data_IF_865144378299
#
_entry.id   IF_865144378299
#
_cell.length_a   1.000
_cell.length_b   1.000
_cell.length_c   1.000
_cell.angle_alpha   90.00
_cell.angle_beta   90.00
_cell.angle_gamma   90.00
#
_symmetry.space_group_name_H-M   'P 1'
#
loop_
_entity.id
_entity.type
_entity.pdbx_description
1 polymer ?
#
# COMPACT_ATOMS: atom_id res chain seq x y z
N UNK A 1 38.18 -5.88 4.91
CA UNK A 1 37.49 -4.96 5.89
C UNK A 1 36.19 -5.66 5.76
N UNK A 2 35.81 -4.62 4.68
CA UNK A 2 34.00 -5.11 4.14
C UNK A 2 33.73 -6.90 3.68
N UNK A 3 34.62 -7.94 3.70
CA UNK A 3 34.63 -8.83 3.83
C UNK A 3 34.47 -10.05 4.57
N UNK A 4 35.39 -9.07 5.84
CA UNK A 4 34.60 -9.98 7.11
C UNK A 4 33.85 -9.18 7.84
N UNK A 5 33.41 -8.57 7.14
CA UNK A 5 31.94 -7.98 8.00
C UNK A 5 31.03 -8.56 7.53
N UNK A 6 30.69 -9.12 5.88
CA UNK A 6 29.76 -10.22 5.79
C UNK A 6 29.75 -11.67 5.82
N UNK A 7 30.98 -11.76 6.69
CA UNK A 7 31.07 -13.23 7.10
C UNK A 7 30.80 -13.40 8.22
N UNK A 8 30.75 -12.17 9.49
CA UNK A 8 30.72 -12.50 10.44
C UNK A 8 29.34 -11.38 11.06
N UNK A 9 28.61 -11.11 10.22
CA UNK A 9 27.56 -10.24 10.91
C UNK A 9 27.48 -8.96 11.76
N UNK A 10 28.84 -8.07 10.65
CA UNK A 10 29.64 -7.25 11.94
C UNK A 10 28.78 -5.82 11.28
N UNK A 11 28.83 -4.68 12.18
CA UNK A 11 28.61 -3.48 11.15
C UNK A 11 29.81 -2.76 12.01
N UNK A 12 30.16 -1.87 10.70
CA UNK A 12 31.48 -0.29 11.12
C UNK A 12 30.67 0.64 11.31
N UNK A 13 31.05 1.18 12.37
CA UNK A 13 30.61 1.92 12.79
C UNK A 13 32.05 3.22 13.49
N UNK A 14 32.01 4.37 12.90
CA UNK A 14 33.04 5.09 13.41
C UNK A 14 34.57 4.71 13.16
N UNK A 15 34.73 3.98 12.18
CA UNK A 15 35.67 3.61 11.72
C UNK A 15 36.22 2.44 12.60
N UNK A 16 35.43 1.94 13.67
CA UNK A 16 35.63 0.46 13.79
C UNK A 16 34.61 -0.20 13.53
N UNK A 17 35.18 -1.96 12.93
CA UNK A 17 34.22 -3.01 13.29
C UNK A 17 33.75 -3.72 14.87
N UNK A 18 32.18 -3.61 14.95
CA UNK A 18 31.92 -4.30 16.25
C UNK A 18 30.77 -5.23 15.45
N UNK A 19 31.74 -6.32 15.87
CA UNK A 19 30.90 -7.66 16.30
C UNK A 19 29.38 -8.53 17.26
N UNK A 20 28.56 -8.30 16.53
CA UNK A 20 27.82 -9.01 18.14
C UNK A 20 27.92 -10.42 17.91
N UNK A 21 28.39 -10.51 19.60
CA UNK A 21 28.14 -12.19 19.74
C UNK A 21 27.17 -12.68 19.60
N UNK A 22 26.86 -13.85 18.99
CA UNK A 22 26.09 -14.87 18.65
C UNK A 22 24.96 -14.99 19.39
N UNK A 23 24.81 -14.99 21.09
CA UNK A 23 24.35 -15.39 22.00
C UNK A 23 23.36 -14.14 22.52
N UNK A 24 23.89 -13.05 22.14
CA UNK A 24 23.26 -12.21 22.58
C UNK A 24 22.45 -10.95 21.49
N UNK A 25 22.03 -11.61 20.22
CA UNK A 25 21.21 -11.28 18.92
C UNK A 25 20.36 -11.31 20.01
N UNK A 26 19.37 -10.10 20.06
CA UNK A 26 17.78 -10.02 20.09
C UNK A 26 17.23 -10.61 18.89
N UNK A 27 16.23 -11.24 18.65
CA UNK A 27 15.94 -10.94 16.66
C UNK A 27 15.34 -9.96 16.83
N UNK A 28 17.11 -9.13 16.38
CA UNK A 28 17.31 -8.51 15.06
C UNK A 28 16.84 -9.06 13.97
N UNK A 29 15.49 -8.47 13.60
CA UNK A 29 14.48 -8.00 12.18
C UNK A 29 15.95 -8.26 11.16
N UNK A 30 15.70 -8.79 10.63
CA UNK A 30 17.20 -9.85 10.10
C UNK A 30 16.95 -8.71 8.52
N UNK A 31 15.92 -8.22 8.64
CA UNK A 31 15.75 -7.67 6.89
C UNK A 31 15.21 -7.57 6.03
N UNK A 32 14.76 -9.51 6.45
CA UNK A 32 14.60 -10.44 5.05
C UNK A 32 13.04 -10.61 5.47
N UNK A 33 12.34 -10.50 5.98
CA UNK A 33 10.65 -10.41 5.97
C UNK A 33 10.17 -9.84 7.13
N UNK A 34 9.73 -8.86 7.02
CA UNK A 34 8.32 -8.56 7.40
C UNK A 34 7.72 -9.38 6.53
N UNK A 35 6.79 -10.57 7.36
CA UNK A 35 5.76 -11.25 6.49
C UNK A 35 4.99 -10.05 5.57
N UNK A 36 5.34 -10.51 4.30
CA UNK A 36 4.58 -10.41 3.34
C UNK A 36 3.26 -9.62 4.10
N UNK A 37 2.90 -8.00 3.96
CA UNK A 37 1.17 -8.07 3.83
C UNK A 37 0.81 -9.13 3.55
N UNK A 38 -0.65 -9.74 4.40
CA UNK A 38 -1.01 -10.62 3.64
C UNK A 38 -2.64 -9.79 3.58
N UNK A 39 -2.68 -9.31 2.28
CA UNK A 39 -3.97 -8.96 1.73
C UNK A 39 -4.91 -9.98 0.89
N UNK A 40 -4.94 -10.97 0.95
CA UNK A 40 -5.61 -12.33 1.11
C UNK A 40 -6.89 -11.63 1.70
N UNK A 41 -7.20 -10.70 2.65
CA UNK A 41 -8.24 -10.05 3.43
C UNK A 41 -8.23 -8.73 3.48
N UNK A 42 -9.59 -7.89 3.27
CA UNK A 42 -9.46 -6.83 3.59
C UNK A 42 -9.92 -6.05 4.80
N UNK A 43 -11.02 -6.78 5.92
CA UNK A 43 -10.99 -6.99 7.36
C UNK A 43 -11.68 -8.07 7.84
N UNK A 44 -11.11 -8.13 9.10
CA UNK A 44 -11.17 -8.75 9.57
C UNK A 44 -12.26 -8.38 10.86
N UNK A 45 -13.42 -8.91 11.45
CA UNK A 45 -14.06 -8.76 12.41
C UNK A 45 -14.51 -9.51 13.21
N UNK A 46 -14.36 -9.10 14.32
CA UNK A 46 -14.71 -10.37 15.41
C UNK A 46 -16.13 -9.83 15.86
N UNK A 47 -17.16 -10.86 15.44
CA UNK A 47 -18.59 -10.45 15.66
C UNK A 47 -19.42 -11.39 17.12
N UNK A 48 -19.99 -10.90 17.93
CA UNK A 48 -20.39 -11.31 19.22
C UNK A 48 -21.98 -11.67 18.88
N UNK A 49 -23.19 -12.52 19.82
CA UNK A 49 -23.90 -12.69 19.68
C UNK A 49 -24.52 -12.53 21.15
N UNK A 50 -25.46 -12.58 21.85
CA UNK A 50 -26.13 -13.28 23.31
C UNK A 50 -25.82 -14.57 23.78
N UNK A 51 -25.98 -15.74 22.30
CA UNK A 51 -25.49 -17.04 23.12
C UNK A 51 -23.81 -16.92 22.90
N UNK A 52 -22.87 -15.79 22.12
CA UNK A 52 -21.94 -16.34 22.08
C UNK A 52 -20.64 -14.78 22.30
N UNK A 53 -21.08 -14.47 23.12
CA UNK A 53 -20.57 -13.27 23.91
C UNK A 53 -18.58 -13.22 23.90
N UNK A 54 -18.03 -13.92 23.48
CA UNK A 54 -16.61 -14.02 23.26
C UNK A 54 -16.72 -13.85 21.74
N UNK A 55 -17.22 -14.40 20.90
CA UNK A 55 -17.16 -13.54 19.33
C UNK A 55 -16.36 -14.74 18.45
N UNK A 56 -16.60 -14.41 17.13
CA UNK A 56 -16.03 -15.34 16.49
C UNK A 56 -15.85 -14.23 15.25
N UNK A 57 -14.42 -14.75 15.06
CA UNK A 57 -13.81 -13.93 13.70
C UNK A 57 -14.82 -14.45 12.38
N UNK A 58 -14.61 -13.47 11.56
CA UNK A 58 -15.33 -13.23 10.31
C UNK A 58 -14.39 -12.63 9.17
N UNK A 59 -13.53 -13.10 7.77
CA UNK A 59 -12.56 -12.62 7.52
C UNK A 59 -12.94 -12.08 6.47
N UNK A 60 -13.08 -10.84 5.28
CA UNK A 60 -13.70 -10.36 4.10
C UNK A 60 -12.79 -10.16 3.04
N UNK A 61 -12.87 -10.40 2.01
CA UNK A 61 -13.98 -10.34 1.44
C UNK A 61 -14.34 -11.96 1.35
N UNK A 62 -15.87 -12.32 1.27
CA UNK A 62 -16.69 -13.78 1.17
C UNK A 62 -17.06 -13.76 -0.08
N UNK A 63 -15.76 -14.81 -0.65
CA UNK A 63 -15.78 -15.27 -1.88
C UNK A 63 -16.85 -16.85 -2.12
N UNK A 64 -18.81 -16.32 -1.64
CA UNK A 64 -19.82 -16.85 -1.67
C UNK A 64 -19.38 -17.80 -3.43
N UNK A 65 -18.36 -18.57 -3.60
CA UNK A 65 -18.48 -19.13 -5.02
C UNK A 65 -19.86 -19.66 -5.80
N UNK A 66 -20.32 -19.26 -6.78
CA UNK A 66 -21.81 -19.86 -7.01
C UNK A 66 -21.50 -20.78 -6.93
N UNK A 67 -20.21 -21.55 -8.10
CA UNK A 67 -20.25 -22.86 -8.12
C UNK A 67 -19.87 -24.01 -6.95
N UNK A 68 -19.08 -23.38 -5.82
CA UNK A 68 -18.62 -23.58 -4.42
C UNK A 68 -20.07 -24.20 -3.69
N UNK A 69 -20.87 -25.64 -2.88
CA UNK A 69 -21.35 -26.11 -2.22
C UNK A 69 -21.22 -25.59 -0.90
N UNK A 70 -20.04 -24.93 -0.46
CA UNK A 70 -19.63 -24.49 0.66
C UNK A 70 -20.30 -23.37 1.16
N UNK A 71 -20.73 -23.13 2.29
CA UNK A 71 -21.24 -22.18 2.77
C UNK A 71 -20.17 -20.84 2.97
N UNK A 72 -20.40 -19.37 2.67
CA UNK A 72 -19.78 -18.25 2.43
C UNK A 72 -19.37 -18.02 4.55
N UNK A 73 -18.09 -17.29 4.33
CA UNK A 73 -17.44 -17.18 5.98
C UNK A 73 -18.97 -16.50 6.57
N UNK A 74 -19.34 -15.52 5.87
CA UNK A 74 -20.48 -14.87 6.35
C UNK A 74 -21.26 -15.67 7.39
N UNK A 75 -21.95 -16.84 6.22
CA UNK A 75 -22.85 -18.02 6.96
C UNK A 75 -22.32 -18.44 7.74
N UNK A 76 -21.32 -18.96 7.61
CA UNK A 76 -20.33 -19.74 9.22
C UNK A 76 -19.93 -19.09 9.91
N UNK A 77 -19.97 -17.77 9.86
CA UNK A 77 -19.99 -16.87 10.71
C UNK A 77 -21.07 -17.01 11.88
N UNK A 78 -22.28 -16.81 11.05
CA UNK A 78 -23.75 -16.30 11.69
C UNK A 78 -24.61 -17.63 12.61
N UNK A 79 -23.91 -18.67 11.66
CA UNK A 79 -24.08 -20.28 11.96
C UNK A 79 -23.45 -20.42 13.51
N UNK A 80 -21.96 -20.16 13.71
CA UNK A 80 -21.13 -20.42 14.59
C UNK A 80 -21.53 -19.28 15.64
N UNK A 81 -22.53 -18.00 15.57
CA UNK A 81 -23.09 -17.00 16.43
C UNK A 81 -24.06 -17.65 16.88
N UNK A 82 -24.82 -18.90 16.35
CA UNK A 82 -26.22 -18.84 16.90
C UNK A 82 -27.28 -18.23 16.45
N UNK A 83 -27.34 -17.02 15.19
CA UNK A 83 -27.90 -15.91 14.61
C UNK A 83 -28.39 -16.28 13.04
N UNK A 84 -29.59 -15.35 12.79
CA UNK A 84 -29.72 -15.60 11.74
C UNK A 84 -29.31 -14.35 10.56
N UNK A 85 -29.46 -13.55 11.19
CA UNK A 85 -28.48 -11.62 10.75
C UNK A 85 -27.64 -11.18 11.34
N UNK A 86 -26.72 -10.14 10.19
CA UNK A 86 -25.60 -9.49 10.82
C UNK A 86 -26.67 -8.43 11.87
N UNK A 87 -27.77 -7.95 12.11
CA UNK A 87 -28.69 -7.56 12.64
C UNK A 87 -28.54 -7.97 14.28
N UNK A 88 -28.62 -9.13 13.92
CA UNK A 88 -27.93 -9.46 15.56
C UNK A 88 -26.92 -9.62 16.22
N UNK A 89 -25.67 -9.28 15.62
CA UNK A 89 -24.62 -9.09 15.82
C UNK A 89 -24.09 -7.95 16.45
N UNK A 90 -23.28 -8.37 17.25
CA UNK A 90 -22.47 -6.98 17.91
C UNK A 90 -20.97 -6.73 17.28
N UNK A 91 -20.18 -5.75 17.14
CA UNK A 91 -18.58 -5.68 16.64
C UNK A 91 -17.74 -5.53 18.29
N UNK A 92 -17.06 -6.29 18.56
CA UNK A 92 -16.48 -6.04 19.05
C UNK A 92 -14.75 -5.90 18.94
N UNK A 93 -14.27 -6.12 17.64
CA UNK A 93 -13.18 -5.64 17.27
C UNK A 93 -13.14 -5.67 15.48
N UNK A 94 -12.36 -4.61 15.16
CA UNK A 94 -12.31 -4.64 13.30
C UNK A 94 -10.53 -4.26 13.22
N UNK A 95 -10.09 -5.02 11.93
CA UNK A 95 -8.81 -4.84 11.61
C UNK A 95 -9.15 -4.88 10.23
N UNK A 96 -8.14 -3.85 9.90
CA UNK A 96 -8.11 -3.86 8.30
C UNK A 96 -6.72 -4.15 7.85
N UNK A 97 -6.31 -4.58 6.57
CA UNK A 97 -5.40 -5.24 5.97
C UNK A 97 -4.59 -4.40 5.53
N UNK A 98 -4.86 -2.69 5.26
CA UNK A 98 -4.51 -1.16 5.03
C UNK A 98 -3.75 -0.82 5.89
N UNK A 99 -2.50 -0.82 5.84
CA UNK A 99 -2.15 0.21 6.98
C UNK A 99 -2.30 1.71 7.10
N UNK A 100 -3.01 2.56 8.23
CA UNK A 100 -3.30 3.45 8.46
C UNK A 100 -4.45 3.95 8.93
N UNK A 101 -5.56 2.86 8.45
CA UNK A 101 -7.17 2.73 8.21
C UNK A 101 -7.03 1.68 9.66
N UNK A 102 -7.77 2.72 10.51
CA UNK A 102 -8.55 3.02 12.47
C UNK A 102 -9.42 3.41 12.64
N UNK A 103 -9.67 2.93 13.87
CA UNK A 103 -11.07 3.01 14.55
C UNK A 103 -12.48 3.09 14.20
N UNK A 104 -12.42 1.72 12.95
CA UNK A 104 -13.53 1.37 12.35
C UNK A 104 -14.87 1.14 13.62
N UNK A 105 -14.94 0.74 14.72
CA UNK A 105 -15.67 0.53 15.50
C UNK A 105 -16.53 1.42 15.51
N UNK A 106 -15.93 2.63 16.08
CA UNK A 106 -16.31 3.83 16.19
C UNK A 106 -16.99 4.17 15.15
N UNK A 107 -16.15 4.34 14.13
CA UNK A 107 -16.97 5.31 12.56
C UNK A 107 -18.32 4.28 11.65
N UNK A 108 -18.36 2.85 12.26
CA UNK A 108 -19.29 1.89 12.09
C UNK A 108 -20.25 1.73 12.96
N UNK A 109 -20.42 2.69 14.07
CA UNK A 109 -21.15 2.14 15.21
C UNK A 109 -22.78 2.11 14.91
N UNK A 110 -23.09 1.19 14.96
CA UNK A 110 -24.74 0.96 14.68
C UNK A 110 -24.63 0.90 13.13
N UNK A 111 -23.56 0.68 12.65
CA UNK A 111 -23.42 0.68 10.95
C UNK A 111 -22.87 -1.07 10.37
N UNK A 112 -23.11 -1.98 11.38
CA UNK A 112 -22.21 -3.63 10.61
C UNK A 112 -22.81 -3.82 9.81
N UNK A 113 -23.81 -3.90 8.82
CA UNK A 113 -23.86 -4.19 7.39
C UNK A 113 -23.03 -3.41 6.44
N UNK A 114 -23.03 -2.00 6.86
CA UNK A 114 -22.30 -0.95 6.04
C UNK A 114 -21.03 -1.70 6.38
N UNK A 115 -20.54 -1.26 6.85
CA UNK A 115 -18.63 -1.93 7.56
C UNK A 115 -18.53 -3.34 6.58
N UNK A 116 -19.55 -4.29 6.83
CA UNK A 116 -19.33 -5.76 5.70
C UNK A 116 -19.33 -5.18 4.80
N UNK A 117 -19.96 -4.46 4.30
CA UNK A 117 -20.09 -3.84 2.85
C UNK A 117 -19.07 -3.65 2.14
N UNK A 118 -18.60 -2.22 2.56
CA UNK A 118 -17.50 -2.02 2.64
C UNK A 118 -15.81 -2.71 2.33
N UNK A 119 -15.78 -2.95 3.62
CA UNK A 119 -14.73 -4.15 3.36
C UNK A 119 -14.53 -5.19 2.33
N UNK A 120 -16.08 -5.99 2.17
CA UNK A 120 -16.36 -6.85 1.06
C UNK A 120 -16.14 -6.11 -0.20
N UNK A 121 -16.03 -4.78 -1.09
CA UNK A 121 -16.14 -3.97 -1.64
C UNK A 121 -14.50 -3.59 -2.00
N UNK A 122 -13.93 -3.72 -0.76
CA UNK A 122 -12.39 -3.18 -0.65
C UNK A 122 -11.67 -4.64 -1.02
N UNK A 123 -12.00 -6.32 -0.79
CA UNK A 123 -11.57 -7.22 -0.84
C UNK A 123 -11.45 -7.37 -2.41
N UNK A 124 -12.71 -7.23 -3.24
CA UNK A 124 -12.87 -7.51 -4.37
C UNK A 124 -12.18 -6.77 -4.75
N UNK A 125 -12.19 -5.19 -4.78
CA UNK A 125 -10.80 -4.25 -5.34
C UNK A 125 -9.28 -4.75 -5.44
N UNK A 126 -9.03 -5.18 -4.04
CA UNK A 126 -7.70 -5.57 -3.80
C UNK A 126 -7.24 -7.20 -4.39
N UNK A 127 -8.00 -7.84 -4.63
CA UNK A 127 -7.89 -9.10 -5.61
C UNK A 127 -8.05 -9.00 -7.08
N UNK A 128 -9.01 -8.59 -7.08
CA UNK A 128 -9.21 -8.19 -8.84
C UNK A 128 -8.35 -7.28 -9.46
N UNK A 129 -8.46 -6.22 -9.25
CA UNK A 129 -6.94 -4.96 -9.78
C UNK A 129 -5.49 -5.76 -9.42
N UNK A 130 -5.20 -6.35 -8.15
CA UNK A 130 -3.92 -6.96 -8.20
C UNK A 130 -3.39 -8.08 -9.06
N UNK A 131 -4.37 -8.92 -9.25
CA UNK A 131 -4.72 -9.95 -10.35
C UNK A 131 -4.27 -9.32 -11.77
N UNK A 132 -4.85 -8.21 -12.01
CA UNK A 132 -5.04 -7.71 -13.45
C UNK A 132 -4.11 -6.65 -13.64
N UNK A 133 -3.75 -6.64 -12.90
CA UNK A 133 -2.35 -5.00 -12.92
C UNK A 133 -1.23 -5.15 -12.25
N UNK A 134 0.08 -5.59 -12.65
CA UNK A 134 1.19 -5.74 -12.35
C UNK A 134 1.35 -4.33 -11.67
N UNK A 135 1.53 -4.82 -10.17
CA UNK A 135 1.63 -3.39 -9.34
C UNK A 135 1.06 -2.10 -9.09
N UNK A 136 -0.32 -2.67 -9.00
CA UNK A 136 -1.49 -2.22 -8.63
C UNK A 136 -1.43 -1.79 -7.30
N UNK A 137 -0.85 -2.92 -6.37
CA UNK A 137 -1.07 -3.05 -4.59
C UNK A 137 -0.19 -1.84 -4.22
N UNK A 138 1.02 -1.85 -4.64
CA UNK A 138 2.11 -1.59 -4.54
C UNK A 138 1.63 0.16 -4.69
N UNK A 139 1.50 0.42 -5.66
CA UNK A 139 1.13 2.05 -6.10
C UNK A 139 0.01 2.48 -4.92
N UNK A 140 -1.08 1.52 -4.55
CA UNK A 140 -2.90 2.09 -4.34
C UNK A 140 -1.63 2.12 -2.57
N UNK A 141 -1.10 1.55 -2.30
CA UNK A 141 -0.22 1.46 -0.60
C UNK A 141 0.52 2.85 -0.40
N UNK A 142 1.52 3.21 -1.90
CA UNK A 142 2.08 4.86 -1.89
C UNK A 142 0.92 5.92 -2.39
N UNK A 143 -0.23 5.69 -2.56
CA UNK A 143 -1.01 6.86 -3.09
C UNK A 143 -2.28 6.67 -1.65
N UNK A 144 -2.46 5.51 -0.93
CA UNK A 144 -2.91 6.11 0.60
C UNK A 144 -2.04 6.40 1.87
N UNK A 145 -0.72 6.31 1.82
CA UNK A 145 0.20 7.29 2.78
C UNK A 145 -0.05 8.62 1.84
N UNK A 146 0.44 8.70 0.31
CA UNK A 146 0.28 10.35 0.13
C UNK A 146 -0.66 11.13 0.10
N UNK A 147 -1.89 10.55 0.45
CA UNK A 147 -3.18 11.38 0.45
C UNK A 147 -3.56 11.09 2.23
N UNK A 148 -2.80 10.46 3.06
CA UNK A 148 -2.86 10.45 4.40
C UNK A 148 -4.11 9.56 5.01
N UNK A 149 -4.52 8.78 4.13
CA UNK A 149 -5.55 8.23 4.43
C UNK A 149 -6.02 7.42 5.67
N UNK A 150 -6.89 7.60 5.98
CA UNK A 150 -7.22 7.21 7.68
C UNK A 150 -8.24 6.58 7.76
N UNK A 151 -9.54 6.60 6.57
CA UNK A 151 -10.75 5.76 6.55
C UNK A 151 -10.87 5.04 5.79
N UNK A 152 -11.71 4.02 5.70
CA UNK A 152 -12.42 2.95 4.78
C UNK A 152 -12.52 3.20 3.86
N UNK A 153 -13.72 4.29 3.89
CA UNK A 153 -14.82 5.32 2.82
C UNK A 153 -13.59 5.73 2.12
N UNK A 154 -12.79 6.26 2.54
CA UNK A 154 -11.68 7.22 1.79
C UNK A 154 -10.75 6.11 0.93
N UNK A 155 -10.48 5.05 1.43
CA UNK A 155 -9.50 3.95 0.82
C UNK A 155 -10.48 3.65 -0.31
N UNK A 156 -11.53 3.54 -0.08
CA UNK A 156 -12.28 2.94 -1.33
C UNK A 156 -13.02 3.80 -2.18
N UNK A 157 -12.74 4.76 -2.04
CA UNK A 157 -12.46 6.16 -3.33
C UNK A 157 -11.26 5.75 -4.11
N UNK A 158 -10.42 6.01 -3.06
CA UNK A 158 -8.69 5.66 -3.52
C UNK A 158 -8.72 5.02 -4.66
N UNK A 159 -8.85 3.87 -4.31
CA UNK A 159 -9.04 2.42 -5.24
C UNK A 159 -9.75 2.58 -6.07
N UNK A 160 -10.61 3.32 -6.28
CA UNK A 160 -11.31 3.54 -7.96
C UNK A 160 -11.17 4.40 -8.55
N UNK A 161 -10.17 5.11 -7.68
CA UNK A 161 -9.72 6.87 -8.64
C UNK A 161 -8.11 6.79 -9.01
N UNK A 162 -7.69 5.66 -8.66
CA UNK A 162 -6.03 5.67 -9.29
C UNK A 162 -5.48 6.07 -10.10
N UNK A 163 -6.47 6.51 -11.40
CA UNK A 163 -6.00 6.67 -12.76
C UNK A 163 -6.00 8.20 -12.55
N UNK A 164 -6.12 8.60 -11.53
CA UNK A 164 -6.00 10.31 -11.22
C UNK A 164 -4.76 10.51 -10.85
N UNK A 165 -3.73 9.82 -10.39
CA UNK A 165 -2.34 9.80 -9.73
C UNK A 165 -1.40 9.26 -10.66
N UNK A 166 -0.47 9.65 -10.98
CA UNK A 166 0.57 9.38 -11.66
C UNK A 166 1.74 9.42 -10.49
N UNK A 167 2.69 7.68 -11.08
CA UNK A 167 3.28 7.07 -9.99
C UNK A 167 4.59 6.99 -10.54
N UNK A 168 5.84 7.14 -10.53
CA UNK A 168 6.90 7.23 -10.95
C UNK A 168 7.96 6.54 -10.04
N UNK A 169 8.35 5.21 -10.74
CA UNK A 169 9.46 4.40 -9.40
C UNK A 169 10.52 5.08 -9.47
N UNK A 170 11.67 5.06 -8.27
CA UNK A 170 13.01 5.55 -8.13
C UNK A 170 13.73 4.88 -9.35
N UNK A 171 13.62 3.46 -9.78
CA UNK A 171 14.30 2.73 -10.78
C UNK A 171 14.18 3.37 -12.15
N UNK A 172 12.92 4.05 -12.30
CA UNK A 172 12.60 4.10 -13.87
C UNK A 172 13.02 5.51 -13.89
N UNK A 173 14.00 6.48 -12.66
CA UNK A 173 14.25 7.78 -13.35
C UNK A 173 14.93 8.20 -14.48
N UNK A 174 15.92 7.40 -14.61
CA UNK A 174 16.98 7.46 -15.26
C UNK A 174 16.18 7.34 -16.76
N UNK A 175 15.48 6.51 -17.19
CA UNK A 175 14.44 5.82 -17.97
C UNK A 175 13.10 7.18 -18.42
N UNK A 176 13.28 7.47 -18.06
CA UNK A 176 12.58 8.92 -17.87
C UNK A 176 13.26 10.04 -18.18
N UNK A 177 14.20 10.27 -17.92
CA UNK A 177 15.03 11.58 -18.05
C UNK A 177 15.24 10.85 -19.74
N UNK A 178 16.19 9.87 -20.47
CA UNK A 178 16.21 9.34 -21.81
C UNK A 178 15.47 9.54 -22.20
N UNK A 179 13.61 9.35 -21.94
CA UNK A 179 13.05 9.87 -23.00
C UNK A 179 12.50 11.20 -23.20
N UNK A 180 12.64 11.98 -22.05
CA UNK A 180 12.77 13.56 -21.97
C UNK A 180 13.23 14.37 -22.69
N UNK A 181 14.77 13.87 -22.82
CA UNK A 181 15.90 14.12 -23.45
C UNK A 181 15.36 14.02 -24.96
N UNK A 182 15.41 12.78 -25.43
CA UNK A 182 14.86 12.12 -26.82
C UNK A 182 13.87 13.47 -27.07
N UNK A 183 12.81 13.58 -26.46
CA UNK A 183 11.46 14.31 -26.76
C UNK A 183 11.99 15.57 -27.30
N UNK A 184 12.65 16.65 -26.37
CA UNK A 184 13.46 17.49 -26.58
C UNK A 184 14.57 18.08 -27.96
N UNK A 185 15.07 17.10 -27.70
CA UNK A 185 16.71 17.48 -28.43
C UNK A 185 16.82 16.08 -29.54
N UNK A 186 15.49 15.38 -30.00
CA UNK A 186 15.75 14.68 -31.04
C UNK A 186 16.32 13.36 -30.77
N UNK A 187 17.83 13.60 -31.05
CA UNK A 187 18.41 12.18 -30.86
C UNK A 187 20.14 12.74 -29.72
N UNK A 188 19.70 11.82 -28.84
CA UNK A 188 21.43 12.48 -27.76
C UNK A 188 22.01 11.46 -28.49
N UNK A 189 23.13 12.06 -28.87
CA UNK A 189 24.43 11.40 -29.28
C UNK A 189 25.14 10.62 -28.23
N UNK A 190 25.85 9.68 -28.42
CA UNK A 190 25.87 8.61 -27.01
C UNK A 190 27.17 8.96 -26.11
N UNK A 191 27.65 9.96 -26.80
CA UNK A 191 29.22 10.62 -26.63
C UNK A 191 28.65 12.03 -25.04
N UNK A 192 27.32 12.52 -25.64
CA UNK A 192 26.65 13.27 -24.61
C UNK A 192 26.12 12.42 -23.53
N UNK A 193 25.38 11.72 -23.57
CA UNK A 193 24.92 10.32 -23.00
C UNK A 193 25.79 10.06 -21.88
N UNK A 194 27.01 10.31 -21.66
CA UNK A 194 27.91 10.17 -20.75
C UNK A 194 28.00 10.75 -19.80
N UNK A 195 27.88 12.10 -20.43
CA UNK A 195 28.12 12.95 -19.76
C UNK A 195 26.85 14.05 -18.75
N UNK A 196 25.81 13.44 -18.81
CA UNK A 196 24.35 13.87 -18.48
C UNK A 196 24.51 12.71 -16.79
N UNK A 197 24.11 13.66 -15.80
CA UNK A 197 23.59 12.77 -15.18
C UNK A 197 22.07 12.56 -14.92
N UNK A 198 21.70 11.54 -15.45
CA UNK A 198 19.95 11.15 -16.02
C UNK A 198 19.24 10.96 -14.39
N UNK A 199 20.42 10.46 -13.55
CA UNK A 199 19.10 10.39 -12.04
C UNK A 199 18.82 12.10 -11.47
N UNK A 200 19.67 12.92 -11.51
CA UNK A 200 19.70 14.08 -10.94
C UNK A 200 18.56 15.13 -12.25
N UNK A 201 19.05 14.89 -13.56
CA UNK A 201 18.04 15.33 -14.38
C UNK A 201 16.58 15.11 -13.83
N UNK A 202 16.45 13.43 -14.37
CA UNK A 202 14.90 13.26 -14.06
C UNK A 202 14.47 13.55 -12.48
N UNK A 203 14.96 13.90 -11.11
CA UNK A 203 14.49 14.21 -10.36
C UNK A 203 14.28 15.71 -10.35
N UNK A 204 14.81 16.61 -11.51
CA UNK A 204 14.84 17.98 -11.35
C UNK A 204 13.46 18.01 -12.57
N UNK A 205 13.27 17.42 -13.26
CA UNK A 205 12.21 17.04 -14.06
C UNK A 205 10.97 16.72 -13.14
N UNK A 206 10.54 15.73 -12.20
CA UNK A 206 9.69 15.49 -11.86
C UNK A 206 9.31 16.51 -10.12
N UNK A 207 10.64 17.20 -9.44
CA UNK A 207 10.25 18.71 -8.95
C UNK A 207 9.68 19.36 -9.42
N UNK A 208 10.07 19.56 -11.04
CA UNK A 208 9.21 20.92 -11.98
C UNK A 208 8.12 20.47 -11.85
N UNK A 209 7.45 19.44 -11.74
CA UNK A 209 6.31 18.72 -12.32
C UNK A 209 5.81 18.74 -11.27
N UNK A 210 6.19 18.85 -9.90
CA UNK A 210 5.30 19.04 -8.40
C UNK A 210 5.09 17.35 -8.06
N UNK A 211 5.89 16.70 -8.71
CA UNK A 211 5.87 15.05 -7.51
C UNK A 211 6.62 14.91 -6.31
N UNK A 212 5.72 14.51 -5.71
CA UNK A 212 6.39 14.47 -3.78
C UNK A 212 6.71 12.77 -3.94
N UNK A 213 8.05 12.75 -3.13
CA UNK A 213 8.18 11.68 -3.01
C UNK A 213 7.74 10.86 -1.98
N UNK A 214 7.72 9.37 -2.02
CA UNK A 214 6.70 8.87 -0.99
C UNK A 214 8.21 8.38 0.36
N UNK A 215 7.43 8.17 1.65
CA UNK A 215 8.47 8.39 2.63
C UNK A 215 9.52 7.07 2.37
N UNK A 216 9.29 6.14 2.25
CA UNK A 216 10.27 4.95 1.84
C UNK A 216 11.50 5.21 0.86
N UNK A 217 10.95 5.99 -0.22
CA UNK A 217 12.01 6.93 -1.14
C UNK A 217 11.97 6.18 -2.82
N UNK A 218 10.84 4.93 -2.76
CA UNK A 218 10.81 4.30 -4.02
C UNK A 218 10.22 4.58 -4.58
N UNK A 219 9.13 5.73 -4.94
CA UNK A 219 8.40 6.52 -5.70
C UNK A 219 8.32 8.07 -5.27
N UNK A 220 8.06 8.41 -7.13
CA UNK A 220 7.24 9.77 -6.83
C UNK A 220 5.39 9.48 -7.29
N UNK A 221 5.08 10.56 -6.90
CA UNK A 221 3.60 10.64 -6.64
C UNK A 221 3.49 12.12 -6.77
N UNK A 222 2.73 12.11 -8.30
CA UNK A 222 2.04 13.23 -8.40
C UNK A 222 0.30 13.11 -8.53
N UNK A 223 -0.39 13.84 -7.43
CA UNK A 223 -1.90 13.96 -7.05
C UNK A 223 -2.27 14.63 -8.02
N UNK A 224 -4.47 14.51 -7.96
CA UNK A 224 -5.13 15.43 -9.02
C UNK A 224 -4.59 17.10 -8.41
N UNK A 225 -4.22 17.11 -7.12
CA UNK A 225 -3.92 18.49 -6.17
C UNK A 225 -2.94 19.36 -6.70
N UNK A 226 -1.84 18.49 -7.12
CA UNK A 226 -0.54 18.89 -7.61
C UNK A 226 -0.82 19.54 -9.05
N UNK A 227 -1.67 19.07 -9.94
CA UNK A 227 -1.79 19.40 -11.18
C UNK A 227 -2.70 20.91 -11.59
N UNK A 228 -3.01 21.31 -10.49
CA UNK A 228 -3.63 22.47 -10.62
C UNK A 228 -3.03 23.94 -9.83
N UNK A 229 -1.78 23.49 -9.11
CA UNK A 229 -0.59 24.13 -9.11
C UNK A 229 0.25 24.48 -9.48
N UNK A 230 0.29 23.55 -10.57
CA UNK A 230 1.43 24.39 -11.75
C UNK A 230 0.70 25.72 -12.63
N UNK A 231 2.37 27.00 -12.17
CA UNK A 231 1.52 28.37 -12.86
C UNK A 231 1.48 27.79 -14.10
N UNK A 232 0.52 28.77 -14.60
CA UNK A 232 0.38 29.23 -16.28
C UNK A 232 1.74 30.22 -16.19
N UNK A 233 3.16 29.88 -16.02
CA UNK A 233 4.21 30.95 -15.92
C UNK A 233 4.82 30.57 -17.26
N UNK A 234 4.42 30.51 -18.67
CA UNK A 234 5.79 30.98 -19.60
C UNK A 234 4.62 31.18 -20.74
N UNK A 235 3.64 32.50 -20.54
CA UNK A 235 3.49 33.10 -22.36
C UNK A 235 3.96 34.64 -21.83
N UNK A 236 5.27 34.60 -21.65
CA UNK A 236 5.76 36.26 -22.04
C UNK A 236 6.78 35.94 -22.23
N UNK A 237 7.30 35.64 -23.56
CA UNK A 237 8.65 36.57 -24.18
C UNK A 237 8.46 35.98 -25.82
#
# INVERSE_FOLDING_TARGET
GRTYANLHHGLFVGGCYVVYPEREQPEVYDGIALPEPDYSWSLRLKLASSAVPEGVWLALPDYNDIMDVRPGEIRLALDALGVQTIRECTLLEARCSLPGITGLEDAYRGRLENLIYDGQNLGFILQEQNQGQKGFLQAYLWILEYEHCATLPAALDLAQNLNRYQVVRADQLQDMARMDLRVRLGCVDRALSGCIDLERYGLDLLRNKGYTMTEDGWAYILGPHAQIRAPMQMQQM
#
